data_IF_281553975855
#
_entry.id   IF_281553975855
#
_cell.length_a   1.000
_cell.length_b   1.000
_cell.length_c   1.000
_cell.angle_alpha   90.00
_cell.angle_beta   90.00
_cell.angle_gamma   90.00
#
_symmetry.space_group_name_H-M   'P 1'
#
loop_
_entity.id
_entity.type
_entity.pdbx_description
1 polymer ?
#
# COMPACT_ATOMS: atom_id res chain seq x y z
N UNK A 1 -16.12 -1.83 15.08
CA UNK A 1 -16.10 -0.68 14.44
C UNK A 1 -14.42 -0.94 14.31
N UNK A 2 -14.10 -0.53 12.68
CA UNK A 2 -12.44 -1.04 12.78
C UNK A 2 -12.05 0.48 13.32
N UNK A 3 -10.48 0.21 13.22
CA UNK A 3 -9.24 1.46 13.84
C UNK A 3 -10.23 2.48 12.35
N UNK A 4 -9.96 2.22 10.95
CA UNK A 4 -10.13 2.50 9.70
C UNK A 4 -11.08 3.31 10.03
N UNK A 5 -12.36 2.89 10.76
CA UNK A 5 -13.65 3.52 10.53
C UNK A 5 -13.75 4.31 11.99
N UNK A 6 -13.11 4.45 13.18
CA UNK A 6 -12.76 5.32 13.80
C UNK A 6 -11.95 6.89 13.15
N UNK A 7 -10.72 6.08 12.88
CA UNK A 7 -9.85 7.18 12.30
C UNK A 7 -10.77 8.14 10.95
N UNK A 8 -11.48 7.10 10.33
CA UNK A 8 -12.35 7.93 8.97
C UNK A 8 -13.67 8.83 9.81
N UNK A 9 -14.06 8.39 10.71
CA UNK A 9 -15.00 9.06 11.51
C UNK A 9 -14.45 10.53 12.00
N UNK A 10 -13.32 10.54 13.05
CA UNK A 10 -12.62 11.42 13.42
C UNK A 10 -12.15 12.53 12.69
N UNK A 11 -11.75 12.30 11.35
CA UNK A 11 -11.01 12.85 10.32
C UNK A 11 -12.38 13.34 9.82
N UNK A 12 -13.43 12.97 9.27
CA UNK A 12 -14.83 14.19 8.26
C UNK A 12 -15.56 14.82 9.36
N UNK A 13 -15.42 14.36 10.63
CA UNK A 13 -15.92 15.60 12.01
C UNK A 13 -14.62 16.70 11.81
N UNK A 14 -13.50 16.34 11.53
CA UNK A 14 -12.63 17.56 11.17
C UNK A 14 -12.39 18.17 10.10
N UNK A 15 -12.85 17.76 9.16
CA UNK A 15 -13.16 18.24 7.55
C UNK A 15 -11.90 18.38 7.06
N UNK A 16 -11.08 17.62 7.08
CA UNK A 16 -9.44 17.97 6.68
C UNK A 16 -9.57 17.34 5.56
N UNK A 17 -8.23 17.30 4.64
CA UNK A 17 -8.26 17.18 3.38
C UNK A 17 -8.49 15.43 3.06
N UNK A 18 -9.37 15.09 2.86
CA UNK A 18 -9.70 13.56 2.18
C UNK A 18 -8.82 12.73 1.25
N UNK A 19 -7.60 13.77 0.65
CA UNK A 19 -7.14 12.73 -0.58
C UNK A 19 -5.83 12.39 0.40
N UNK A 20 -5.36 13.10 1.13
CA UNK A 20 -4.18 12.75 1.70
C UNK A 20 -4.57 11.76 2.96
N UNK A 21 -5.48 12.17 3.36
CA UNK A 21 -6.04 11.17 4.48
C UNK A 21 -5.90 9.56 3.91
N UNK A 22 -6.40 9.05 2.57
CA UNK A 22 -7.09 8.26 1.62
C UNK A 22 -5.37 7.49 1.32
N UNK A 23 -4.52 8.55 0.83
CA UNK A 23 -3.36 8.29 0.43
C UNK A 23 -2.32 7.68 1.78
N UNK A 24 -2.35 8.29 3.04
CA UNK A 24 -1.46 7.50 3.94
C UNK A 24 -1.86 6.53 4.22
N UNK A 25 -3.84 6.17 4.49
CA UNK A 25 -4.25 5.30 4.98
C UNK A 25 -3.75 3.81 3.85
N UNK A 26 -3.92 4.16 2.83
CA UNK A 26 -3.73 2.96 1.53
C UNK A 26 -1.70 2.63 1.85
N UNK A 27 -0.73 4.07 2.11
CA UNK A 27 0.64 3.78 2.21
C UNK A 27 0.43 2.82 3.15
N UNK A 28 0.03 2.80 4.38
CA UNK A 28 -0.11 1.92 5.80
C UNK A 28 -0.32 0.68 5.16
N UNK A 29 -1.53 0.63 4.40
CA UNK A 29 -2.00 -0.99 4.29
C UNK A 29 -0.97 -1.53 3.60
N UNK A 30 -0.85 -1.00 2.64
CA UNK A 30 -0.13 -1.19 1.49
C UNK A 30 1.57 -1.78 2.45
N UNK A 31 2.30 -1.15 2.99
CA UNK A 31 3.61 -1.15 3.53
C UNK A 31 3.28 -2.65 4.71
N UNK A 32 2.41 -2.48 5.13
CA UNK A 32 1.71 -3.75 5.95
C UNK A 32 1.58 -4.86 5.05
N UNK A 33 0.71 -5.08 4.37
CA UNK A 33 0.42 -6.02 3.28
C UNK A 33 1.96 -6.69 2.70
N UNK A 34 2.48 -6.09 1.87
CA UNK A 34 3.99 -6.21 0.93
C UNK A 34 4.56 -7.59 1.78
N UNK A 35 5.09 -7.15 2.66
CA UNK A 35 5.71 -8.12 4.28
C UNK A 35 5.24 -9.05 4.75
N UNK A 36 3.48 -8.90 4.44
CA UNK A 36 3.00 -10.05 4.91
C UNK A 36 2.95 -11.11 4.19
N UNK A 37 2.64 -10.94 2.34
CA UNK A 37 2.50 -11.34 1.13
C UNK A 37 3.47 -12.26 1.04
N UNK A 38 5.07 -11.77 1.27
CA UNK A 38 6.60 -12.14 1.39
C UNK A 38 6.52 -13.31 2.19
N UNK A 39 5.96 -13.37 3.24
CA UNK A 39 6.13 -14.11 3.95
C UNK A 39 5.05 -15.29 4.16
N UNK A 40 4.12 -14.89 3.64
CA UNK A 40 3.16 -16.08 2.80
C UNK A 40 3.63 -16.62 1.83
N UNK A 41 4.67 -16.19 1.13
CA UNK A 41 4.93 -16.79 0.19
C UNK A 41 5.99 -17.48 0.05
N UNK A 42 6.62 -17.24 0.52
CA UNK A 42 8.11 -18.17 1.28
C UNK A 42 7.82 -18.68 2.42
N UNK A 43 6.75 -18.53 2.86
CA UNK A 43 5.93 -19.54 4.18
C UNK A 43 7.01 -19.56 5.31
N UNK A 44 8.10 -18.19 5.95
CA UNK A 44 8.69 -18.36 6.78
C UNK A 44 9.05 -17.02 7.24
N UNK A 45 9.04 -16.10 7.98
CA UNK A 45 9.33 -14.96 8.76
C UNK A 45 10.40 -14.64 8.56
N UNK A 46 10.66 -12.87 8.57
CA UNK A 46 12.26 -13.21 8.94
C UNK A 46 12.85 -13.54 9.99
N UNK A 47 14.02 -14.22 9.47
CA UNK A 47 15.60 -14.66 10.32
C UNK A 47 14.88 -16.50 10.69
N UNK A 48 13.66 -16.68 10.42
CA UNK A 48 13.28 -17.99 10.77
C UNK A 48 14.03 -18.69 10.44
N UNK A 49 14.22 -19.72 10.83
CA UNK A 49 15.31 -21.21 11.00
C UNK A 49 14.68 -21.76 9.98
N UNK A 50 13.44 -22.08 9.46
CA UNK A 50 12.37 -22.74 8.57
C UNK A 50 12.87 -21.93 7.20
N UNK A 51 13.57 -20.95 7.10
CA UNK A 51 14.08 -20.31 5.61
C UNK A 51 15.61 -21.21 4.99
N UNK A 52 16.23 -21.60 6.29
CA UNK A 52 17.32 -21.93 5.99
C UNK A 52 17.57 -23.40 5.32
N UNK A 53 18.35 -22.86 3.77
CA UNK A 53 18.58 -24.03 2.86
C UNK A 53 17.06 -24.61 2.14
N UNK A 54 16.17 -23.43 2.36
CA UNK A 54 14.90 -23.84 1.50
C UNK A 54 14.71 -23.12 -0.46
N UNK A 55 16.38 -22.84 -0.23
CA UNK A 55 16.69 -22.80 -1.61
C UNK A 55 15.86 -20.96 -2.13
N UNK A 56 15.49 -20.51 -1.33
CA UNK A 56 14.76 -18.89 -1.83
C UNK A 56 15.24 -18.24 -0.41
N UNK A 57 15.79 -17.38 -0.35
CA UNK A 57 16.41 -16.23 0.64
C UNK A 57 15.89 -14.87 0.58
N UNK A 58 15.28 -13.92 1.85
CA UNK A 58 14.83 -13.13 1.33
C UNK A 58 16.09 -12.01 1.47
N UNK A 59 16.53 -11.29 -0.16
CA UNK A 59 17.76 -10.56 -0.24
C UNK A 59 17.18 -9.02 -0.44
N UNK A 60 17.76 -8.39 0.81
CA UNK A 60 17.16 -6.72 0.66
C UNK A 60 16.68 -6.60 1.96
N UNK A 61 16.16 -5.04 1.46
CA UNK A 61 15.43 -4.48 2.74
C UNK A 61 14.26 -4.01 1.77
N UNK A 62 12.99 -4.00 2.95
CA UNK A 62 11.50 -3.67 2.37
C UNK A 62 12.06 -1.99 2.91
N UNK A 63 11.64 -1.21 1.81
CA UNK A 63 12.05 0.37 2.86
C UNK A 63 10.41 0.91 1.87
N UNK A 64 9.83 1.11 3.45
CA UNK A 64 8.45 1.77 3.12
C UNK A 64 7.92 2.90 1.89
N UNK A 65 7.20 2.46 1.12
CA UNK A 65 7.07 3.05 -0.60
C UNK A 65 6.16 4.24 0.24
N UNK A 66 6.55 5.36 -0.22
CA UNK A 66 5.75 6.53 -0.46
C UNK A 66 4.81 6.70 -1.30
N UNK A 67 3.52 6.42 -1.09
CA UNK A 67 2.59 6.62 -2.52
C UNK A 67 2.48 8.30 -2.51
N UNK A 68 2.77 8.72 -4.03
CA UNK A 68 3.03 10.07 -3.59
C UNK A 68 1.43 10.65 -3.82
N UNK A 69 1.33 12.13 -3.89
CA UNK A 69 -0.06 12.50 -3.64
C UNK A 69 -0.89 12.39 -4.96
N UNK A 70 -2.59 11.71 -4.69
CA UNK A 70 -3.43 11.67 -5.19
C UNK A 70 -3.18 12.89 -6.68
N UNK A 71 -1.96 13.05 -7.62
CA UNK A 71 -2.51 14.24 -8.61
C UNK A 71 -3.46 13.67 -9.32
N UNK A 72 -5.04 14.43 -9.16
CA UNK A 72 -5.64 14.48 -10.59
C UNK A 72 -5.34 14.00 -11.63
N UNK A 73 -5.31 12.87 -12.58
CA UNK A 73 -4.91 12.74 -13.57
C UNK A 73 -5.28 13.55 -14.41
N UNK A 74 -4.83 14.57 -14.99
CA UNK A 74 -5.24 15.68 -16.24
C UNK A 74 -5.60 15.01 -17.16
N UNK A 75 -6.56 14.24 -17.61
CA UNK A 75 -7.71 14.47 -18.59
C UNK A 75 -6.73 14.01 -20.06
N UNK A 76 -5.28 13.40 -19.79
CA UNK A 76 -4.98 12.81 -21.21
C UNK A 76 -4.56 11.48 -21.17
N UNK A 77 -5.70 10.56 -20.31
CA UNK A 77 -5.69 9.34 -20.51
C UNK A 77 -6.88 8.88 -21.04
N UNK A 78 -7.79 9.90 -20.75
CA UNK A 78 -9.25 9.76 -21.95
C UNK A 78 -9.27 9.90 -23.19
N UNK A 79 -7.85 10.74 -24.00
CA UNK A 79 -7.39 10.88 -25.09
C UNK A 79 -7.07 9.62 -25.81
N UNK A 80 -6.39 8.46 -24.85
CA UNK A 80 -5.57 7.63 -25.41
C UNK A 80 -6.71 6.49 -25.57
N UNK A 81 -8.23 6.51 -24.42
CA UNK A 81 -8.73 5.15 -24.78
C UNK A 81 -10.00 5.40 -25.57
N UNK A 82 -10.01 6.71 -25.89
CA UNK A 82 -11.82 7.26 -26.41
C UNK A 82 -11.49 7.52 -28.03
N UNK A 83 -10.40 7.46 -28.90
CA UNK A 83 -10.10 7.89 -29.61
C UNK A 83 -9.60 6.66 -30.99
N UNK A 84 -10.52 5.87 -30.86
CA UNK A 84 -10.34 5.42 -32.58
C UNK A 84 -10.94 5.84 -33.38
N UNK A 85 -10.79 6.19 -34.43
CA UNK A 85 -10.80 6.45 -35.39
C UNK A 85 -12.25 5.75 -36.52
#
# INVERSE_FOLDING_TARGET
>A
MTQFSIELLNFLAQKQDIDEFLRYSLETAMNDLLPAELSAFLGYEPYDKVGYNSGNSRNGNFTPALIPAYGRRDDHLEAYLIKTP
#
